data_IF_875260472848
#
_entry.id   IF_875260472848
#
_cell.length_a   1.000
_cell.length_b   1.000
_cell.length_c   1.000
_cell.angle_alpha   90.00
_cell.angle_beta   90.00
_cell.angle_gamma   90.00
#
_symmetry.space_group_name_H-M   'P 1'
#
loop_
_entity.id
_entity.type
_entity.pdbx_description
1 polymer ?
#
# COMPACT_ATOMS: atom_id res chain seq x y z
N UNK A 1 -12.85 -10.68 4.56
CA UNK A 1 -13.45 -9.86 3.15
C UNK A 1 -14.76 -9.09 3.27
N UNK A 2 -15.02 -8.02 2.50
CA UNK A 2 -16.46 -7.58 2.58
C UNK A 2 -16.64 -7.74 1.42
N UNK A 3 -18.40 -7.72 1.35
CA UNK A 3 -19.34 -8.53 0.38
C UNK A 3 -18.71 -7.26 -0.82
N UNK A 4 -19.62 -7.71 -2.26
CA UNK A 4 -19.35 -6.90 -3.36
C UNK A 4 -20.25 -5.80 -3.04
N UNK A 5 -21.36 -5.54 -2.29
CA UNK A 5 -21.83 -4.12 -1.71
C UNK A 5 -21.19 -3.17 -1.12
N UNK A 6 -19.88 -3.52 -0.20
CA UNK A 6 -18.71 -3.06 0.67
C UNK A 6 -17.76 -2.58 -0.28
N UNK A 7 -17.45 -3.26 -1.65
CA UNK A 7 -16.36 -3.08 -2.53
C UNK A 7 -16.91 -2.04 -3.29
N UNK A 8 -18.16 -2.09 -3.72
CA UNK A 8 -18.97 -0.74 -4.35
C UNK A 8 -19.13 0.52 -3.77
N UNK A 9 -19.17 0.15 -2.69
CA UNK A 9 -19.23 1.70 -1.85
C UNK A 9 -17.88 2.24 -0.91
N UNK A 10 -16.64 1.17 -1.00
CA UNK A 10 -15.69 2.04 -1.04
C UNK A 10 -15.02 2.32 -2.00
N UNK A 11 -14.91 1.79 -3.49
CA UNK A 11 -14.74 2.36 -5.00
C UNK A 11 -15.19 3.73 -4.85
N UNK A 12 -16.58 3.69 -4.78
CA UNK A 12 -17.34 5.20 -4.77
C UNK A 12 -16.71 6.34 -3.64
N UNK A 13 -16.45 5.85 -2.43
CA UNK A 13 -16.19 6.45 -1.64
C UNK A 13 -14.62 7.15 -2.26
N UNK A 14 -13.51 6.28 -2.57
CA UNK A 14 -12.78 6.87 -3.17
C UNK A 14 -12.53 7.82 -4.17
N UNK A 15 -13.41 7.25 -5.44
CA UNK A 15 -13.53 8.13 -6.56
C UNK A 15 -14.02 9.71 -6.16
N UNK A 16 -15.00 9.64 -5.34
CA UNK A 16 -15.42 11.17 -4.58
C UNK A 16 -13.98 11.86 -4.01
N UNK A 17 -13.67 11.26 -3.06
CA UNK A 17 -11.76 11.56 -2.65
C UNK A 17 -11.13 12.21 -3.75
N UNK A 18 -11.22 11.61 -5.07
CA UNK A 18 -10.16 11.82 -6.07
C UNK A 18 -10.83 12.87 -6.59
N UNK A 19 -11.99 13.36 -6.90
CA UNK A 19 -12.56 14.71 -7.51
C UNK A 19 -12.67 15.69 -6.29
N UNK A 20 -12.24 15.70 -4.98
CA UNK A 20 -12.52 16.87 -4.14
C UNK A 20 -11.17 17.50 -4.09
N UNK A 21 -10.29 16.83 -4.94
CA UNK A 21 -9.08 18.19 -5.15
C UNK A 21 -8.22 18.26 -3.32
N UNK A 22 -8.38 17.06 -2.79
CA UNK A 22 -7.37 17.42 -1.81
C UNK A 22 -5.98 17.40 -1.35
N UNK A 23 -5.30 18.25 -0.91
CA UNK A 23 -3.57 17.99 -0.63
C UNK A 23 -3.56 16.42 -0.26
N UNK A 24 -2.19 16.15 -0.58
CA UNK A 24 -1.90 14.87 -0.81
C UNK A 24 -2.29 13.80 0.49
N UNK A 25 -1.07 14.85 1.44
CA UNK A 25 -1.56 14.39 3.13
C UNK A 25 -3.14 14.34 3.86
N UNK A 26 -4.13 15.04 3.28
CA UNK A 26 -5.29 15.07 3.51
C UNK A 26 -6.00 13.51 2.45
N UNK A 27 -5.83 13.45 1.50
CA UNK A 27 -5.97 12.58 0.37
C UNK A 27 -5.37 11.23 1.11
N UNK A 28 -4.47 11.08 1.11
CA UNK A 28 -3.63 9.95 2.42
C UNK A 28 -4.59 9.21 3.28
N UNK A 29 -5.09 10.05 4.30
CA UNK A 29 -5.55 10.31 5.70
C UNK A 29 -7.00 9.75 5.46
N UNK A 30 -7.35 10.41 4.76
CA UNK A 30 -9.05 9.84 3.84
C UNK A 30 -8.99 9.04 3.30
N UNK A 31 -8.11 8.31 2.33
CA UNK A 31 -8.40 7.11 1.38
C UNK A 31 -8.11 5.72 2.58
N UNK A 32 -6.94 6.24 3.27
CA UNK A 32 -6.54 5.10 4.14
C UNK A 32 -7.67 4.89 4.93
N UNK A 33 -8.55 5.55 5.55
CA UNK A 33 -9.67 5.36 6.84
C UNK A 33 -10.60 4.77 6.05
N UNK A 34 -11.02 5.09 4.34
CA UNK A 34 -12.29 4.76 3.48
C UNK A 34 -11.32 3.25 2.99
N UNK A 35 -10.25 2.86 3.48
CA UNK A 35 -9.61 1.58 2.41
C UNK A 35 -10.19 0.79 3.48
N UNK A 36 -9.56 1.15 4.99
CA UNK A 36 -9.85 -0.08 6.40
C UNK A 36 -11.16 -0.29 6.90
N UNK A 37 -12.22 0.37 6.03
CA UNK A 37 -13.40 -1.14 5.92
C UNK A 37 -13.41 -1.48 5.54
N UNK A 38 -12.88 -2.03 4.09
CA UNK A 38 -13.14 -2.46 3.45
C UNK A 38 -11.63 -3.98 3.98
N UNK A 39 -11.00 -3.71 4.38
CA UNK A 39 -9.70 -4.47 4.75
C UNK A 39 -9.14 -3.61 5.74
N UNK A 40 -9.57 -4.13 7.08
CA UNK A 40 -9.08 -4.24 8.20
C UNK A 40 -7.60 -4.09 8.09
N UNK A 41 -7.08 -3.02 8.78
CA UNK A 41 -5.75 -3.17 8.70
C UNK A 41 -5.06 -2.24 10.03
N UNK A 42 -3.84 -2.91 11.01
CA UNK A 42 -3.55 -2.01 11.87
C UNK A 42 -2.95 -0.69 11.52
N UNK A 43 -2.55 -0.57 10.12
CA UNK A 43 -1.45 0.05 9.96
C UNK A 43 -1.63 0.52 8.43
N UNK A 44 -1.49 1.77 8.09
CA UNK A 44 -1.39 1.76 6.38
C UNK A 44 -0.23 3.04 6.05
N UNK A 45 0.37 2.48 4.98
CA UNK A 45 1.24 3.52 4.20
C UNK A 45 0.79 3.63 2.46
N UNK A 46 0.75 5.13 2.63
CA UNK A 46 0.90 5.57 1.40
C UNK A 46 1.87 6.32 0.62
N UNK A 47 2.51 5.95 -0.17
CA UNK A 47 3.61 6.51 -0.91
C UNK A 47 2.95 6.97 -2.64
N UNK A 48 3.87 8.37 -2.75
CA UNK A 48 4.14 8.50 -3.94
C UNK A 48 5.48 8.64 -4.72
N UNK A 49 5.39 8.35 -5.59
CA UNK A 49 6.68 7.97 -6.67
C UNK A 49 6.69 8.76 -7.79
N UNK A 50 7.69 8.66 -7.90
CA UNK A 50 8.32 9.63 -9.38
C UNK A 50 7.48 8.54 -10.60
N UNK A 51 7.14 8.88 -11.38
CA UNK A 51 6.42 8.20 -12.53
C UNK A 51 7.33 7.42 -13.62
N UNK A 52 8.62 7.91 -13.54
CA UNK A 52 9.77 7.27 -14.55
C UNK A 52 10.78 6.73 -13.97
N UNK A 53 11.08 6.85 -12.21
CA UNK A 53 11.80 5.73 -11.64
C UNK A 53 11.27 4.79 -10.52
N UNK A 54 9.78 5.45 -10.68
CA UNK A 54 9.44 4.66 -9.66
C UNK A 54 9.84 4.77 -7.95
N UNK A 55 10.95 5.82 -7.78
CA UNK A 55 11.25 6.00 -6.62
C UNK A 55 10.26 7.11 -5.58
N UNK A 56 10.37 6.74 -4.19
CA UNK A 56 9.63 7.19 -3.43
C UNK A 56 10.19 8.95 -3.48
N UNK A 57 8.97 9.77 -3.44
CA UNK A 57 9.19 10.66 -3.26
C UNK A 57 8.45 11.76 -1.95
N UNK A 58 7.59 11.10 -1.12
CA UNK A 58 6.74 11.16 0.13
C UNK A 58 6.03 9.91 0.68
N UNK A 59 5.73 9.91 1.56
CA UNK A 59 4.98 8.65 2.15
C UNK A 59 4.50 9.24 3.50
N UNK A 60 3.33 8.51 3.57
CA UNK A 60 2.10 9.15 4.55
C UNK A 60 1.92 7.15 5.38
N UNK A 61 2.11 7.80 6.53
CA UNK A 61 1.63 6.35 7.66
C UNK A 61 0.55 6.86 8.48
N UNK A 62 -0.19 6.16 8.66
CA UNK A 62 -0.96 5.92 9.90
C UNK A 62 -0.86 5.11 10.17
N UNK A 63 -0.66 4.94 12.04
CA UNK A 63 -0.65 3.72 12.39
C UNK A 63 0.15 2.25 12.27
N UNK A 64 1.54 2.84 11.40
CA UNK A 64 2.44 2.07 10.77
C UNK A 64 3.65 1.88 11.37
N UNK A 65 4.76 2.03 10.80
CA UNK A 65 5.82 1.35 11.20
C UNK A 65 6.72 2.90 11.24
N UNK A 66 7.94 2.86 12.75
CA UNK A 66 8.37 3.55 13.07
C UNK A 66 9.63 3.79 11.66
N UNK A 67 10.18 5.50 12.02
CA UNK A 67 11.05 5.62 11.12
C UNK A 67 12.01 4.81 10.31
N UNK A 68 12.70 3.87 11.30
CA UNK A 68 13.78 2.96 10.88
C UNK A 68 13.31 1.77 9.83
N UNK A 69 12.23 1.20 10.60
CA UNK A 69 11.77 0.39 9.78
C UNK A 69 11.46 0.19 8.15
N UNK A 70 10.44 1.94 8.39
CA UNK A 70 10.31 2.26 6.77
C UNK A 70 11.57 2.68 6.07
N UNK A 71 12.53 3.20 6.39
CA UNK A 71 13.67 3.38 5.74
C UNK A 71 13.81 1.64 5.26
N UNK A 72 14.25 0.86 6.30
CA UNK A 72 14.68 -0.85 5.50
C UNK A 72 13.32 -1.01 4.84
N UNK A 73 12.83 -0.85 5.22
CA UNK A 73 11.30 -1.24 3.60
C UNK A 73 11.45 -0.25 2.51
N UNK A 74 11.88 0.16 2.31
CA UNK A 74 12.01 1.12 1.30
C UNK A 74 13.30 0.51 0.34
N UNK A 75 14.77 0.62 1.69
CA UNK A 75 15.76 -0.27 0.95
C UNK A 75 15.59 -1.53 0.51
N UNK A 76 14.90 -2.45 0.77
CA UNK A 76 14.36 -3.96 0.61
C UNK A 76 13.39 -3.64 -1.09
N UNK A 77 12.99 -2.79 -1.27
CA UNK A 77 11.54 -2.40 -2.70
C UNK A 77 13.02 -1.62 -3.72
N UNK A 78 13.49 -0.88 -2.82
CA UNK A 78 14.70 -0.43 -4.05
C UNK A 78 16.04 -1.40 -4.46
N UNK A 79 16.70 -2.56 -3.35
CA UNK A 79 17.73 -3.00 -3.80
C UNK A 79 18.17 -4.53 -3.36
N UNK A 80 16.72 -4.93 -2.84
CA UNK A 80 16.58 -6.29 -2.72
C UNK A 80 15.73 -6.91 -3.38
N UNK A 81 15.69 -8.34 -3.50
CA UNK A 81 14.27 -9.32 -4.35
C UNK A 81 14.13 -9.72 -3.03
N UNK A 82 12.60 -9.40 -3.50
CA UNK A 82 11.46 -9.69 -2.34
C UNK A 82 9.76 -9.86 -2.92
N UNK A 83 8.83 -10.05 -2.68
CA UNK A 83 7.40 -10.59 -3.32
C UNK A 83 6.92 -9.32 -3.14
N UNK A 84 6.14 -9.11 -3.92
CA UNK A 84 5.26 -7.63 -4.15
C UNK A 84 5.54 -6.72 -4.42
N UNK A 85 7.04 -6.22 -5.17
CA UNK A 85 7.28 -5.02 -4.61
C UNK A 85 6.59 -4.08 -5.65
N UNK A 86 6.40 -2.93 -5.36
CA UNK A 86 5.65 -2.19 -5.77
C UNK A 86 6.13 -1.58 -7.40
N UNK A 87 7.44 -1.84 -7.66
CA UNK A 87 8.01 -1.41 -9.17
C UNK A 87 7.34 -2.85 -10.09
N UNK A 88 6.68 -3.61 -9.56
CA UNK A 88 6.15 -4.91 -10.63
C UNK A 88 4.94 -4.89 -10.26
N UNK A 89 4.03 -4.62 -9.31
CA UNK A 89 3.06 -3.79 -9.30
C UNK A 89 1.86 -3.50 -10.08
N UNK A 90 2.51 -1.68 -10.39
CA UNK A 90 2.33 -0.73 -10.58
C UNK A 90 2.69 -1.07 -12.15
N UNK A 91 3.36 -2.00 -12.76
CA UNK A 91 2.78 -2.28 -14.24
C UNK A 91 2.25 -3.51 -14.63
N UNK A 92 1.80 -4.39 -13.35
CA UNK A 92 0.61 -5.55 -13.48
C UNK A 92 -0.50 -5.57 -14.02
N UNK A 93 -1.15 -6.21 -14.54
CA UNK A 93 -2.29 -6.00 -14.99
C UNK A 93 -3.83 -5.75 -13.90
N UNK A 94 -3.17 -6.69 -12.51
CA UNK A 94 -3.85 -6.35 -11.68
C UNK A 94 -3.12 -5.34 -10.15
N UNK A 95 -2.73 -4.27 -10.00
CA UNK A 95 -1.69 -3.47 -9.15
C UNK A 95 -1.87 -3.81 -7.91
N UNK A 96 -2.16 -4.64 -7.60
CA UNK A 96 -2.55 -5.29 -5.92
C UNK A 96 -2.48 -6.64 -6.01
N UNK A 97 -1.79 -7.41 -4.40
CA UNK A 97 -1.43 -8.23 -4.46
C UNK A 97 -1.62 -8.43 -2.93
N UNK A 98 -1.90 -9.96 -3.02
CA UNK A 98 -2.14 -10.11 -0.90
C UNK A 98 -0.70 -10.94 -1.07
N UNK A 99 0.52 -10.62 0.26
CA UNK A 99 1.49 -11.51 0.49
C UNK A 99 1.17 -12.77 0.39
N UNK A 100 0.46 -13.11 1.60
CA UNK A 100 -0.41 -14.34 2.22
C UNK A 100 -0.47 -15.38 0.56
N UNK A 101 -0.93 -14.86 -0.66
CA UNK A 101 -1.21 -15.27 -1.12
C UNK A 101 -0.41 -15.98 -2.23
N UNK A 102 0.69 -15.15 -2.79
CA UNK A 102 2.21 -14.95 -3.51
C UNK A 102 2.94 -16.01 -2.85
N UNK A 103 2.68 -16.20 -1.73
CA UNK A 103 3.96 -17.03 -0.57
C UNK A 103 2.81 -17.91 -0.56
N UNK A 104 2.12 -18.32 -0.97
CA UNK A 104 1.28 -19.66 -0.39
C UNK A 104 1.05 -20.24 1.69
N UNK A 105 0.83 -18.59 1.58
CA UNK A 105 0.69 -18.58 2.99
C UNK A 105 1.76 -18.79 4.15
N UNK A 106 2.94 -18.84 3.38
CA UNK A 106 4.01 -19.03 4.08
C UNK A 106 4.79 -17.95 3.83
N UNK A 107 4.64 -16.25 4.85
CA UNK A 107 5.06 -15.33 4.98
C UNK A 107 6.34 -15.22 4.57
N UNK A 108 6.75 -15.92 5.98
CA UNK A 108 8.69 -15.73 6.09
C UNK A 108 9.45 -15.97 4.47
N UNK A 109 8.58 -16.15 3.76
CA UNK A 109 9.33 -16.11 2.24
C UNK A 109 9.99 -15.01 1.99
N UNK A 110 8.85 -14.02 2.75
CA UNK A 110 8.97 -12.35 2.32
C UNK A 110 10.39 -11.94 2.86
N UNK A 111 10.81 -11.29 2.48
CA UNK A 111 12.45 -10.71 3.25
C UNK A 111 12.09 -9.74 4.02
N UNK A 112 10.85 -8.59 3.72
CA UNK A 112 10.64 -7.68 3.96
C UNK A 112 8.90 -8.38 5.88
N UNK A 113 9.08 -8.80 5.21
CA UNK A 113 8.21 -9.88 6.75
C UNK A 113 8.88 -10.10 7.51
N UNK A 114 10.42 -10.63 6.95
CA UNK A 114 11.17 -11.22 8.10
C UNK A 114 11.97 -10.31 9.30
N UNK A 115 12.13 -9.22 8.65
CA UNK A 115 12.88 -8.18 8.67
C UNK A 115 12.24 -6.92 9.49
N UNK A 116 10.47 -6.57 9.14
CA UNK A 116 10.20 -5.61 9.17
C UNK A 116 8.65 -6.00 10.11
#
# INVERSE_FOLDING_TARGET
MGTPRVHQRVRGDVLRLVHRGLPVPDFSREVGAVLCRAVPAEGTCLMTTDPATLLPTAEYVANGLPAPELLRLVDIEIREPDYNKWTHLTRAKRPAASLSDVTEGDLDRSLRQREI
#
